data_IF_598087470295
#
_entry.id   IF_598087470295
#
_cell.length_a   1.000
_cell.length_b   1.000
_cell.length_c   1.000
_cell.angle_alpha   90.00
_cell.angle_beta   90.00
_cell.angle_gamma   90.00
#
_symmetry.space_group_name_H-M   'P 1'
#
loop_
_entity.id
_entity.type
_entity.pdbx_description
1 polymer ?
#
# COMPACT_ATOMS: atom_id res chain seq x y z
N UNK A 1 -2.89 0.01 18.52
CA UNK A 1 -4.17 0.56 18.03
C UNK A 1 -4.31 1.71 18.23
N UNK A 2 -4.36 2.61 17.50
CA UNK A 2 -4.68 4.14 17.17
C UNK A 2 -6.15 4.20 17.03
N UNK A 3 -7.29 4.46 17.57
CA UNK A 3 -8.67 5.30 17.06
C UNK A 3 -8.97 6.53 17.36
N UNK A 4 -9.37 7.11 16.35
CA UNK A 4 -9.62 8.98 15.98
C UNK A 4 -10.46 8.98 17.25
N UNK A 5 -10.91 10.46 17.44
CA UNK A 5 -11.66 11.18 18.15
C UNK A 5 -13.24 10.62 18.25
N UNK A 6 -13.58 9.39 17.50
CA UNK A 6 -14.84 8.96 17.32
C UNK A 6 -14.87 7.30 17.63
N UNK A 7 -13.06 6.92 17.96
CA UNK A 7 -12.74 5.25 18.20
C UNK A 7 -13.26 4.73 16.28
N UNK A 8 -13.33 5.09 15.18
CA UNK A 8 -12.98 4.35 14.05
C UNK A 8 -11.28 4.26 14.11
N UNK A 9 -11.03 3.63 12.96
CA UNK A 9 -8.96 3.39 12.83
C UNK A 9 -9.20 4.35 11.50
N UNK A 10 -8.36 5.55 11.96
CA UNK A 10 -8.02 6.35 11.12
C UNK A 10 -7.08 6.21 10.09
N UNK A 11 -7.53 6.11 8.55
CA UNK A 11 -7.03 5.90 7.41
C UNK A 11 -6.12 7.44 6.98
N UNK A 12 -5.40 7.67 6.49
CA UNK A 12 -4.49 8.83 6.05
C UNK A 12 -4.10 8.59 4.90
N UNK A 13 -4.45 10.08 3.89
CA UNK A 13 -3.83 9.73 2.36
C UNK A 13 -2.28 9.10 2.38
N UNK A 14 -1.26 9.35 3.43
CA UNK A 14 -0.19 8.45 3.62
C UNK A 14 -0.19 7.38 3.55
N UNK A 15 -1.65 6.55 4.77
CA UNK A 15 -1.76 5.25 4.72
C UNK A 15 -1.73 4.47 3.52
N UNK A 16 -2.83 5.54 2.47
CA UNK A 16 -3.20 4.76 0.75
C UNK A 16 -2.17 5.04 0.47
N UNK A 17 -1.21 6.24 0.08
CA UNK A 17 0.31 6.00 -0.83
C UNK A 17 0.92 4.78 -0.27
N UNK A 18 1.08 4.82 0.99
CA UNK A 18 2.07 3.61 1.16
C UNK A 18 2.10 2.57 1.05
N UNK A 19 -0.04 1.98 1.00
CA UNK A 19 -0.15 0.73 1.23
C UNK A 19 -0.10 0.15 -0.38
N UNK A 20 -0.45 1.25 -1.49
CA UNK A 20 -0.08 1.47 -3.15
C UNK A 20 0.90 1.28 -3.15
N UNK A 21 2.02 1.88 -3.21
CA UNK A 21 3.56 1.65 -3.48
C UNK A 21 4.03 0.40 -3.05
N UNK A 22 3.25 -0.31 -1.96
CA UNK A 22 4.11 -2.04 -1.33
C UNK A 22 3.20 -2.67 -2.65
N UNK A 23 1.56 -2.38 -2.19
CA UNK A 23 1.20 -3.74 -2.96
C UNK A 23 0.71 -3.45 -4.33
N UNK A 24 1.05 -2.46 -5.10
CA UNK A 24 0.38 -2.39 -6.45
C UNK A 24 1.10 -1.42 -7.17
N UNK A 25 2.79 -0.97 -6.99
CA UNK A 25 3.28 0.22 -7.56
C UNK A 25 3.05 0.67 -9.01
N UNK A 26 2.70 -0.47 -9.66
CA UNK A 26 2.05 0.04 -11.18
C UNK A 26 0.86 0.84 -11.23
N UNK A 27 0.24 1.00 -10.08
CA UNK A 27 -0.83 1.33 -10.26
C UNK A 27 -0.63 3.31 -9.59
N UNK A 28 0.44 3.80 -8.88
CA UNK A 28 0.87 4.87 -8.90
C UNK A 28 0.80 6.37 -9.78
N UNK A 29 1.09 5.49 -11.29
CA UNK A 29 0.97 6.33 -12.44
C UNK A 29 0.31 6.23 -13.47
N UNK A 30 -0.27 6.92 -14.09
CA UNK A 30 -0.96 8.29 -13.76
C UNK A 30 -1.81 8.29 -12.51
N UNK A 31 -1.98 9.49 -12.16
CA UNK A 31 -2.52 9.80 -10.75
C UNK A 31 -4.12 9.48 -11.09
N UNK A 32 -5.00 9.43 -11.90
CA UNK A 32 -6.33 8.91 -12.74
C UNK A 32 -6.42 7.58 -12.38
N UNK A 33 -5.06 6.72 -12.60
CA UNK A 33 -4.95 5.21 -12.53
C UNK A 33 -5.10 4.83 -11.28
N UNK A 34 -4.36 5.54 -10.35
CA UNK A 34 -4.23 5.71 -9.02
C UNK A 34 -5.41 5.85 -8.12
N UNK A 35 -6.56 6.73 -8.42
CA UNK A 35 -7.98 7.16 -8.01
C UNK A 35 -8.53 6.35 -8.17
N UNK A 36 -8.62 5.71 -9.70
CA UNK A 36 -9.43 4.54 -9.85
C UNK A 36 -9.11 3.16 -9.43
N UNK A 37 -7.99 3.01 -8.83
CA UNK A 37 -7.45 1.57 -8.20
C UNK A 37 -8.40 2.00 -6.71
N UNK A 38 -7.42 2.70 -6.26
CA UNK A 38 -7.99 3.24 -4.54
C UNK A 38 -9.50 2.94 -4.32
N UNK A 39 -10.72 3.56 -5.06
CA UNK A 39 -11.85 3.21 -4.75
C UNK A 39 -12.48 2.35 -5.22
N UNK A 40 -11.82 1.77 -6.76
CA UNK A 40 -12.57 0.35 -7.23
C UNK A 40 -12.05 -1.09 -5.97
N UNK A 41 -10.93 -0.95 -5.64
CA UNK A 41 -10.59 -1.87 -4.98
C UNK A 41 -10.74 -1.77 -3.05
N UNK A 42 -11.75 -0.95 -2.98
CA UNK A 42 -11.61 -0.05 -1.46
C UNK A 42 -10.13 -0.16 -0.90
N UNK A 43 -9.09 0.46 -1.08
CA UNK A 43 -8.06 0.15 -0.90
C UNK A 43 -8.47 0.94 1.04
N UNK A 44 -9.43 2.08 0.94
CA UNK A 44 -9.20 2.33 2.57
C UNK A 44 -9.80 1.00 3.72
N UNK A 45 -10.43 0.41 2.99
CA UNK A 45 -11.26 -0.23 3.82
C UNK A 45 -9.87 -1.58 4.12
N UNK A 46 -9.65 -2.07 3.18
CA UNK A 46 -8.43 -3.10 3.47
C UNK A 46 -7.43 -2.66 4.52
N UNK A 47 -7.26 -1.63 4.16
CA UNK A 47 -6.25 -0.39 5.16
C UNK A 47 -6.63 -0.51 6.50
N UNK A 48 -7.69 -0.49 6.43
CA UNK A 48 -8.58 -0.46 8.40
C UNK A 48 -8.66 -2.04 8.57
N UNK A 49 -8.89 -2.94 7.94
CA UNK A 49 -8.80 -4.30 8.39
C UNK A 49 -7.49 -4.73 8.35
N UNK A 50 -6.24 -4.06 8.25
CA UNK A 50 -4.92 -4.56 8.26
C UNK A 50 -4.48 -4.26 9.57
N UNK A 51 -5.06 -2.70 9.25
CA UNK A 51 -4.30 -2.19 10.66
C UNK A 51 -5.08 -2.52 12.04
N UNK A 52 -6.30 -2.91 12.00
CA UNK A 52 -7.26 -3.99 12.38
C UNK A 52 -6.61 -5.17 12.82
N UNK A 53 -6.11 -6.03 12.60
CA UNK A 53 -5.47 -7.07 12.31
C UNK A 53 -4.00 -6.73 13.14
N UNK A 54 -3.59 -5.94 12.75
CA UNK A 54 -2.19 -5.65 13.20
C UNK A 54 -1.08 -5.81 12.56
N UNK A 55 -1.40 -5.94 10.61
CA UNK A 55 -0.45 -6.52 9.71
C UNK A 55 -0.05 -4.86 8.91
N UNK A 56 -0.96 -3.95 9.04
CA UNK A 56 -0.75 -2.99 8.29
C UNK A 56 0.90 -3.00 7.73
N UNK A 57 1.65 -2.36 9.09
CA UNK A 57 3.26 -2.34 8.86
C UNK A 57 4.09 -3.29 8.47
N UNK A 58 3.84 -4.75 8.33
CA UNK A 58 4.13 -5.92 7.97
C UNK A 58 3.96 -5.85 6.14
N UNK A 59 3.11 -5.05 5.85
CA UNK A 59 2.22 -4.81 4.56
C UNK A 59 2.86 -4.06 3.88
N UNK A 60 2.99 -2.96 4.61
CA UNK A 60 3.78 -1.63 3.94
C UNK A 60 5.78 -1.53 3.83
N UNK A 61 5.67 -2.40 4.75
CA UNK A 61 7.65 -2.61 4.49
C UNK A 61 7.58 -3.45 4.14
N UNK A 62 6.89 -4.59 3.19
CA UNK A 62 7.14 -6.09 2.27
C UNK A 62 8.66 -5.26 1.10
N UNK A 63 9.45 -6.06 1.66
CA UNK A 63 10.34 -5.80 0.61
C UNK A 63 10.34 -6.47 -0.61
N UNK A 64 10.62 -5.52 -1.64
CA UNK A 64 10.28 -6.10 -2.67
C UNK A 64 11.03 -7.41 -3.59
N UNK A 65 10.41 -8.37 -4.48
CA UNK A 65 10.38 -9.65 -4.49
C UNK A 65 12.25 -9.60 -4.95
N UNK A 66 13.12 -10.78 -4.53
CA UNK A 66 13.98 -10.77 -5.21
C UNK A 66 14.64 -10.66 -6.17
N UNK A 67 13.78 -11.60 -6.89
CA UNK A 67 14.00 -11.75 -8.43
C UNK A 67 13.90 -10.24 -9.20
N UNK A 68 13.73 -8.93 -8.89
CA UNK A 68 13.67 -7.23 -9.43
C UNK A 68 15.34 -7.46 -9.36
N UNK A 69 15.61 -7.86 -8.46
CA UNK A 69 16.80 -7.45 -8.08
C UNK A 69 17.39 -7.89 -9.01
N UNK A 70 17.67 -9.23 -8.89
CA UNK A 70 18.52 -10.14 -9.94
C UNK A 70 18.19 -9.14 -11.52
N UNK A 71 16.88 -9.52 -12.01
CA UNK A 71 16.56 -8.76 -12.96
C UNK A 71 17.14 -7.07 -13.54
N UNK A 72 17.26 -6.64 -12.55
CA UNK A 72 17.46 -5.04 -12.17
C UNK A 72 19.67 -5.62 -12.34
N UNK A 73 20.02 -6.70 -11.90
CA UNK A 73 21.77 -6.61 -12.34
C UNK A 73 21.88 -7.48 -13.42
N UNK A 74 21.00 -8.16 -13.48
CA UNK A 74 21.14 -8.15 -15.22
C UNK A 74 21.38 -7.33 -16.20
N UNK A 75 20.40 -6.53 -15.65
CA UNK A 75 20.39 -5.48 -17.23
C UNK A 75 21.76 -4.44 -17.02
N UNK A 76 23.21 -4.45 -16.13
CA UNK A 76 23.39 -3.60 -16.33
C UNK A 76 25.12 -3.97 -16.27
N UNK A 77 25.15 -5.51 -16.62
CA UNK A 77 26.05 -6.13 -17.02
C UNK A 77 25.83 -6.50 -18.79
#
# INVERSE_FOLDING_TARGET
MCFDLFGEIPVTEDDIFMWVQAVAPRWLTPERSYRSYVRNYDVPGKIRAAKLSGHFDTIVYRPAPSYHARLALAAIV
#
